data_IF_970693647225
#
_entry.id   IF_970693647225
#
_cell.length_a   1.000
_cell.length_b   1.000
_cell.length_c   1.000
_cell.angle_alpha   90.00
_cell.angle_beta   90.00
_cell.angle_gamma   90.00
#
_symmetry.space_group_name_H-M   'P 1'
#
loop_
_entity.id
_entity.type
_entity.pdbx_description
1 polymer ?
#
# COMPACT_ATOMS: atom_id res chain seq x y z
N UNK A 1 -0.01 5.50 0.73
CA UNK A 1 -1.09 6.64 -0.26
C UNK A 1 -1.99 4.80 -0.77
N UNK A 2 -1.91 4.63 -1.88
CA UNK A 2 -2.77 4.34 -3.02
C UNK A 2 -3.27 2.97 -2.24
N UNK A 3 -2.55 2.12 -1.29
CA UNK A 3 -3.52 1.05 -0.48
C UNK A 3 -3.83 1.14 0.86
N UNK A 4 -3.99 2.52 1.17
CA UNK A 4 -4.46 3.29 2.78
C UNK A 4 -3.68 1.80 3.73
N UNK A 5 -2.68 1.33 3.48
CA UNK A 5 -2.04 0.73 4.32
C UNK A 5 -1.73 1.34 5.85
N UNK A 6 -1.43 0.88 6.95
CA UNK A 6 -0.63 1.41 8.25
C UNK A 6 0.84 1.46 7.57
N UNK A 7 1.29 2.21 8.50
CA UNK A 7 2.72 2.31 7.85
C UNK A 7 3.53 1.36 8.91
N UNK A 8 3.04 -0.03 9.84
CA UNK A 8 4.02 -1.28 9.71
C UNK A 8 3.62 -2.08 8.91
N UNK A 9 2.43 -2.01 8.45
CA UNK A 9 2.23 -3.07 7.69
C UNK A 9 2.70 -2.88 6.07
N UNK A 10 2.37 -1.45 5.85
CA UNK A 10 3.96 -1.30 4.58
C UNK A 10 5.39 -1.80 4.72
N UNK A 11 5.54 -1.97 5.97
CA UNK A 11 7.10 -2.03 6.57
C UNK A 11 7.39 -3.40 6.36
N UNK A 12 6.17 -4.09 7.36
CA UNK A 12 6.23 -5.73 7.33
C UNK A 12 5.68 -6.07 5.41
N UNK A 13 5.70 -5.74 4.55
CA UNK A 13 5.35 -6.53 3.71
C UNK A 13 6.84 -7.60 2.74
N UNK A 14 6.93 -8.36 2.77
CA UNK A 14 7.66 -9.45 2.54
C UNK A 14 7.46 -9.49 1.32
N UNK A 15 8.38 -9.49 0.28
CA UNK A 15 8.76 -9.49 -1.12
C UNK A 15 7.89 -11.14 -1.74
N UNK A 16 7.82 -12.27 -0.94
CA UNK A 16 7.07 -13.13 -1.37
C UNK A 16 5.80 -12.83 -1.35
N UNK A 17 4.99 -11.68 -0.58
CA UNK A 17 3.48 -11.31 -0.86
C UNK A 17 3.49 -10.34 -1.80
N UNK A 18 4.23 -10.33 -2.78
CA UNK A 18 4.26 -8.91 -4.15
C UNK A 18 3.56 -10.45 -5.14
N UNK A 19 2.43 -10.04 -5.96
CA UNK A 19 1.88 -10.79 -6.68
C UNK A 19 2.62 -10.69 -7.96
N UNK A 20 2.75 -11.34 -9.04
CA UNK A 20 3.69 -11.11 -10.36
C UNK A 20 2.91 -10.36 -10.98
N UNK A 21 3.05 -8.85 -11.55
CA UNK A 21 2.11 -8.08 -12.00
C UNK A 21 1.54 -8.52 -13.49
N UNK A 22 0.39 -8.28 -13.87
CA UNK A 22 -0.15 -8.69 -15.38
C UNK A 22 -0.74 -7.38 -15.72
N UNK A 23 -1.20 -7.42 -17.06
CA UNK A 23 -2.06 -6.36 -17.81
C UNK A 23 -3.26 -6.90 -17.87
N UNK A 24 -3.60 -7.83 -17.26
CA UNK A 24 -5.06 -7.97 -16.78
C UNK A 24 -6.01 -7.53 -16.26
N UNK A 25 -5.50 -7.24 -14.68
CA UNK A 25 -6.06 -6.28 -14.23
C UNK A 25 -5.68 -4.81 -13.47
N UNK A 26 -6.63 -4.16 -13.26
CA UNK A 26 -6.25 -3.04 -12.99
C UNK A 26 -5.71 -3.10 -11.25
N UNK A 27 -5.82 -3.83 -10.57
CA UNK A 27 -5.77 -3.71 -8.94
C UNK A 27 -5.49 -5.26 -8.64
N UNK A 28 -4.42 -5.40 -8.20
CA UNK A 28 -4.11 -6.78 -7.57
C UNK A 28 -3.98 -7.06 -6.16
N UNK A 29 -4.15 -7.86 -5.71
CA UNK A 29 -4.13 -8.20 -3.85
C UNK A 29 -3.01 -8.86 -3.20
N UNK A 30 -2.23 -7.76 -2.37
CA UNK A 30 -0.92 -8.30 -1.13
C UNK A 30 -1.95 -9.05 -0.59
N UNK A 31 -1.31 -10.04 -0.02
CA UNK A 31 -2.08 -11.33 0.94
C UNK A 31 -1.23 -11.43 2.08
N UNK A 32 -2.41 -11.04 3.08
CA UNK A 32 -1.75 -11.73 4.29
C UNK A 32 -0.69 -10.80 5.48
N UNK A 33 -1.01 -9.59 5.17
CA UNK A 33 -0.13 -8.45 5.60
C UNK A 33 -0.25 -8.46 6.95
N UNK A 34 0.52 -8.10 8.52
CA UNK A 34 0.38 -8.81 9.09
C UNK A 34 -0.37 -7.09 9.57
N UNK A 35 -1.01 -7.47 10.53
CA UNK A 35 -2.23 -5.95 10.97
C UNK A 35 -2.60 -6.40 12.69
N UNK A 36 -2.12 -5.79 13.38
CA UNK A 36 -2.08 -5.37 14.99
C UNK A 36 -2.82 -7.05 15.38
N UNK A 37 -1.64 -7.90 14.98
CA UNK A 37 -2.22 -9.28 15.84
C UNK A 37 -3.08 -10.46 14.58
N UNK A 38 -3.52 -9.62 13.71
CA UNK A 38 -4.25 -10.22 12.49
C UNK A 38 -3.55 -10.28 11.41
N UNK A 39 -4.30 -10.74 10.36
CA UNK A 39 -3.72 -10.47 9.12
C UNK A 39 -4.83 -9.65 8.29
N UNK A 40 -4.77 -9.05 7.24
CA UNK A 40 -5.52 -8.90 6.11
C UNK A 40 -5.06 -8.80 4.65
N UNK A 41 -5.57 -8.90 3.86
CA UNK A 41 -5.07 -8.38 2.40
C UNK A 41 -5.75 -6.78 2.38
N UNK A 42 -4.23 -6.36 1.41
CA UNK A 42 -4.25 -4.97 1.13
C UNK A 42 -4.79 -5.41 -0.59
N UNK A 43 -5.10 -4.31 -1.11
CA UNK A 43 -5.38 -3.82 -2.33
C UNK A 43 -4.70 -2.93 -3.26
N UNK A 44 -3.98 -2.88 -4.16
CA UNK A 44 -3.17 -2.11 -4.42
C UNK A 44 -3.35 -1.94 -6.31
N UNK A 45 -3.18 -0.80 -6.54
CA UNK A 45 -3.06 -0.55 -7.88
C UNK A 45 -2.22 -1.53 -9.22
N UNK A 46 -2.36 -1.91 -10.07
CA UNK A 46 -1.65 -2.79 -10.71
C UNK A 46 -0.08 -2.25 -11.03
N UNK A 47 -0.48 -0.49 -11.22
CA UNK A 47 1.05 0.24 -11.60
C UNK A 47 1.80 0.24 -10.42
N UNK A 48 1.46 0.02 -9.35
CA UNK A 48 2.45 0.12 -8.00
C UNK A 48 2.90 -0.81 -7.52
N UNK A 49 2.02 -2.58 -8.12
CA UNK A 49 2.56 -3.67 -7.78
C UNK A 49 4.05 -4.00 -9.03
N UNK A 50 3.66 -2.77 -9.90
CA UNK A 50 4.53 -2.97 -11.20
C UNK A 50 5.99 -2.48 -10.41
N UNK A 51 5.93 -1.17 -9.67
CA UNK A 51 6.56 -0.51 -9.47
C UNK A 51 7.67 -1.53 -7.97
N UNK A 52 6.75 -1.70 -7.26
CA UNK A 52 7.20 -2.33 -6.03
C UNK A 52 8.19 -3.82 -6.53
N UNK A 53 7.83 -4.26 -7.52
CA UNK A 53 8.02 -5.70 -8.18
C UNK A 53 9.47 -5.47 -9.08
N UNK A 54 9.71 -4.25 -9.75
CA UNK A 54 10.60 -3.70 -10.42
C UNK A 54 11.79 -3.23 -9.40
N UNK A 55 11.27 -2.55 -8.32
CA UNK A 55 12.36 -2.50 -7.36
C UNK A 55 13.01 -3.52 -6.16
N UNK A 56 12.14 -4.68 -6.44
CA UNK A 56 12.68 -5.83 -5.49
C UNK A 56 13.19 -6.36 -6.23
N UNK A 57 13.29 -6.67 -7.78
CA UNK A 57 13.29 -8.06 -8.92
C UNK A 57 14.50 -7.30 -9.95
N UNK A 58 14.56 -5.89 -10.08
CA UNK A 58 16.05 -5.07 -10.92
C UNK A 58 16.94 -6.12 -10.50
N UNK A 59 17.79 -6.03 -11.82
CA UNK A 59 18.95 -7.08 -11.95
C UNK A 59 20.18 -6.66 -11.18
N UNK A 60 20.42 -5.15 -10.16
CA UNK A 60 21.11 -4.46 -9.81
C UNK A 60 20.23 -4.80 -8.25
N UNK A 61 18.87 -5.57 -8.05
CA UNK A 61 19.19 -5.66 -6.48
C UNK A 61 18.72 -7.48 -6.69
N UNK A 62 18.57 -7.95 -7.84
CA UNK A 62 18.91 -8.98 -7.70
C UNK A 62 19.91 -9.89 -6.79
N UNK A 63 21.10 -9.41 -6.18
CA UNK A 63 22.09 -9.99 -5.56
C UNK A 63 21.54 -10.47 -4.13
N UNK A 64 20.52 -9.46 -3.70
CA UNK A 64 20.25 -9.81 -2.54
C UNK A 64 19.06 -10.13 -2.32
N UNK A 65 18.75 -11.59 -1.99
CA UNK A 65 17.63 -12.59 -1.08
C UNK A 65 16.72 -11.57 -0.25
N UNK A 66 16.35 -10.48 -0.38
CA UNK A 66 16.07 -9.61 0.50
C UNK A 66 14.46 -10.22 1.08
N UNK A 67 14.02 -10.15 2.20
CA UNK A 67 13.10 -11.13 2.72
C UNK A 67 12.54 -9.81 2.92
N UNK A 68 12.20 -8.77 2.98
CA UNK A 68 11.40 -7.38 2.93
C UNK A 68 11.41 -7.33 1.85
N UNK A 69 10.79 -6.21 1.49
CA UNK A 69 10.42 -4.79 0.66
C UNK A 69 10.81 -3.56 0.32
N UNK A 70 10.81 -2.88 1.90
CA UNK A 70 11.68 -2.00 2.34
C UNK A 70 12.82 -2.19 3.34
N UNK A 71 13.98 -2.10 2.98
CA UNK A 71 14.84 -2.45 3.48
C UNK A 71 16.14 -1.35 3.67
N UNK A 72 16.83 -1.17 4.76
CA UNK A 72 18.08 -0.09 5.34
C UNK A 72 18.81 -0.57 3.75
N UNK A 73 19.64 0.48 3.07
CA UNK A 73 20.44 0.22 2.18
C UNK A 73 21.65 0.77 2.58
N UNK A 74 22.10 1.78 3.64
CA UNK A 74 23.11 1.71 3.62
C UNK A 74 23.21 1.68 5.12
N UNK A 75 24.80 1.45 6.04
CA UNK A 75 25.03 1.37 7.26
C UNK A 75 25.49 -0.35 7.62
N UNK A 76 25.81 -0.66 8.90
CA UNK A 76 25.58 -1.36 9.43
C UNK A 76 24.56 -2.35 9.53
N UNK A 77 23.47 -1.80 9.17
CA UNK A 77 21.93 -2.55 8.52
C UNK A 77 21.39 -2.98 7.44
N UNK A 78 22.51 -2.96 6.77
CA UNK A 78 22.12 -3.29 4.70
C UNK A 78 21.47 -4.26 4.84
N UNK A 79 20.00 -4.32 4.31
CA UNK A 79 19.75 -5.45 4.14
C UNK A 79 18.64 -6.09 4.84
N UNK A 80 18.41 -5.17 6.31
CA UNK A 80 17.46 -5.15 6.98
C UNK A 80 16.51 -4.74 6.81
N UNK A 81 15.31 -4.90 7.40
CA UNK A 81 13.56 -4.34 7.73
C UNK A 81 13.95 -3.21 7.64
N UNK A 82 13.40 -2.02 6.91
CA UNK A 82 13.24 -0.78 7.45
C UNK A 82 12.37 -0.49 8.63
N UNK A 83 13.00 0.18 9.84
CA UNK A 83 12.52 0.59 10.97
C UNK A 83 11.72 1.60 11.00
N UNK A 84 10.71 2.09 11.60
CA UNK A 84 9.62 2.91 11.49
C UNK A 84 10.22 4.58 11.67
N UNK A 85 11.30 4.41 12.35
CA UNK A 85 12.06 5.54 12.75
C UNK A 85 12.80 5.88 11.39
N UNK A 86 13.41 5.26 10.97
CA UNK A 86 13.99 5.24 9.24
C UNK A 86 13.16 5.77 8.29
N UNK A 87 12.07 4.97 8.02
CA UNK A 87 10.75 5.60 7.65
C UNK A 87 10.09 7.09 8.04
N UNK A 88 10.39 7.30 9.35
CA UNK A 88 9.73 8.73 9.70
C UNK A 88 10.38 9.39 9.52
N UNK A 89 12.14 9.59 9.46
CA UNK A 89 13.48 10.60 9.28
C UNK A 89 13.16 11.08 7.95
N UNK A 90 12.63 9.70 6.74
CA UNK A 90 11.91 10.01 4.97
C UNK A 90 11.06 10.85 5.20
N UNK A 91 9.81 10.61 5.87
CA UNK A 91 8.61 11.48 5.97
C UNK A 91 9.19 12.99 6.35
N UNK A 92 9.79 13.03 7.10
CA UNK A 92 10.24 14.43 7.49
C UNK A 92 11.03 15.26 6.39
N UNK A 93 11.96 14.69 5.42
CA UNK A 93 13.03 15.20 4.72
C UNK A 93 11.70 15.25 3.61
N UNK A 94 10.98 14.41 3.39
CA UNK A 94 9.63 14.70 2.48
C UNK A 94 9.13 15.83 2.88
N UNK A 95 8.19 16.11 3.72
CA UNK A 95 7.48 17.19 4.26
C UNK A 95 8.81 18.39 4.13
N UNK A 96 9.81 18.68 4.79
CA UNK A 96 10.69 19.64 4.44
C UNK A 96 11.39 19.97 3.11
N UNK A 97 11.30 19.25 1.95
CA UNK A 97 11.05 19.19 0.50
C UNK A 97 10.31 19.89 -0.23
N UNK A 98 9.16 19.45 0.37
CA UNK A 98 7.48 20.05 -0.32
C UNK A 98 7.28 21.05 0.54
N UNK A 99 8.03 21.74 1.59
CA UNK A 99 6.78 22.77 2.48
C UNK A 99 5.80 22.52 3.14
N UNK A 100 4.76 21.43 3.64
CA UNK A 100 4.11 20.66 3.80
C UNK A 100 4.09 19.76 5.19
N UNK A 101 3.36 19.99 5.96
CA UNK A 101 3.37 19.36 7.25
C UNK A 101 2.41 17.38 7.15
N UNK A 102 2.96 16.60 6.95
CA UNK A 102 1.70 15.29 6.92
C UNK A 102 2.52 14.12 7.25
N UNK A 103 1.33 13.22 8.26
CA UNK A 103 1.70 11.94 8.29
C UNK A 103 0.77 10.72 7.92
N UNK A 104 2.12 9.58 8.32
CA UNK A 104 1.54 8.55 7.73
C UNK A 104 0.32 8.34 7.85
N UNK A 105 -0.51 8.36 8.98
CA UNK A 105 -2.32 8.41 9.00
C UNK A 105 -3.13 9.20 7.98
N UNK A 106 -2.70 10.32 7.68
CA UNK A 106 -3.36 11.47 7.06
C UNK A 106 -2.89 10.98 5.69
N UNK A 107 -1.84 10.08 5.04
CA UNK A 107 -2.00 9.37 3.43
C UNK A 107 -3.35 8.40 3.82
N UNK A 108 -3.15 7.74 4.84
CA UNK A 108 -4.35 6.52 4.78
C UNK A 108 -5.65 7.24 5.34
N UNK A 109 -5.91 8.29 5.95
CA UNK A 109 -7.15 9.28 5.69
C UNK A 109 -7.15 9.90 4.06
N UNK A 110 -6.73 10.50 3.28
CA UNK A 110 -6.69 10.99 2.26
C UNK A 110 -6.98 9.75 1.51
N UNK A 111 -6.65 8.42 1.31
CA UNK A 111 -7.02 7.36 0.27
C UNK A 111 -8.35 7.05 0.83
N UNK A 112 -8.65 6.98 2.40
CA UNK A 112 -10.08 6.65 2.96
C UNK A 112 -10.91 7.69 2.00
N UNK A 113 -11.02 8.58 1.97
CA UNK A 113 -12.25 9.93 1.98
C UNK A 113 -11.82 9.88 0.38
N UNK A 114 -10.82 9.80 -0.44
CA UNK A 114 -10.91 9.83 -1.57
C UNK A 114 -11.48 8.49 -2.25
N UNK A 115 -11.91 7.64 -1.65
CA UNK A 115 -13.02 6.42 -2.03
C UNK A 115 -14.45 6.44 -1.69
N UNK A 116 -14.69 7.58 -0.76
CA UNK A 116 -15.86 7.79 -0.02
C UNK A 116 -16.23 8.96 -1.29
N UNK A 117 -15.34 10.01 -1.62
CA UNK A 117 -15.68 11.07 -2.37
C UNK A 117 -16.73 10.39 -3.68
N UNK A 118 -15.64 9.44 -4.57
CA UNK A 118 -15.97 8.66 -5.71
C UNK A 118 -17.36 7.93 -5.54
N UNK A 119 -18.11 7.97 -3.84
CA UNK A 119 -19.01 6.69 -4.37
C UNK A 119 -18.49 5.37 -4.15
N UNK A 120 -17.63 5.08 -3.82
CA UNK A 120 -17.36 3.90 -3.20
C UNK A 120 -18.88 3.24 -1.72
N UNK A 121 -18.72 2.11 -1.55
CA UNK A 121 -19.94 1.80 -0.80
C UNK A 121 -18.91 1.87 0.50
N UNK A 122 -19.35 2.58 1.84
CA UNK A 122 -18.85 2.20 3.01
C UNK A 122 -18.59 1.08 3.40
N UNK A 123 -19.02 -0.28 2.94
CA UNK A 123 -18.64 -1.54 3.66
C UNK A 123 -17.56 -1.84 2.68
N UNK A 124 -17.07 -1.25 1.73
CA UNK A 124 -15.89 -1.81 0.67
C UNK A 124 -15.09 -1.15 1.36
N UNK A 125 -15.31 0.48 1.54
CA UNK A 125 -13.86 1.32 1.96
C UNK A 125 -13.41 0.93 3.84
N UNK A 126 -14.53 0.11 4.46
CA UNK A 126 -14.11 -0.53 5.64
C UNK A 126 -13.46 -1.61 6.02
N UNK A 127 -14.05 -2.82 4.93
CA UNK A 127 -13.37 -3.75 4.48
C UNK A 127 -11.59 -3.60 3.79
N UNK A 128 -11.63 -2.69 2.87
CA UNK A 128 -10.16 -1.96 2.49
C UNK A 128 -9.45 -1.59 3.21
N UNK A 129 -10.32 -0.99 4.36
CA UNK A 129 -9.32 -0.07 5.08
C UNK A 129 -8.88 -1.21 6.70
N UNK A 130 -9.36 -2.54 6.52
CA UNK A 130 -9.18 -3.38 7.69
C UNK A 130 -9.91 -2.57 9.24
N UNK A 131 -10.68 -1.99 9.56
CA UNK A 131 -11.39 -1.68 9.84
C UNK A 131 -12.16 -2.47 11.02
N UNK A 132 -11.60 -3.11 11.82
CA UNK A 132 -11.73 -4.28 12.98
C UNK A 132 -13.82 -4.03 13.58
N UNK A 133 -14.30 -3.03 13.58
CA UNK A 133 -15.35 -2.75 14.18
C UNK A 133 -16.66 -2.51 13.27
N UNK A 134 -16.72 -3.81 12.56
CA UNK A 134 -18.46 -3.97 12.19
C UNK A 134 -19.32 -3.70 13.37
N UNK A 135 -19.68 -2.77 13.27
CA UNK A 135 -20.72 -2.43 14.41
C UNK A 135 -22.73 -2.54 13.15
N UNK A 136 -22.01 -2.47 11.64
CA UNK A 136 -23.54 -2.57 11.28
C UNK A 136 -23.75 -3.67 10.50
N UNK A 137 -22.92 -4.64 10.06
CA UNK A 137 -22.61 -5.17 8.84
C UNK A 137 -23.53 -6.58 8.81
N UNK A 138 -24.30 -7.03 9.66
CA UNK A 138 -25.36 -8.64 9.12
C UNK A 138 -25.54 -8.80 7.75
N UNK A 139 -25.01 -7.35 6.70
CA UNK A 139 -26.02 -7.18 5.37
C UNK A 139 -24.22 -7.38 4.54
N UNK A 140 -23.19 -7.60 4.62
CA UNK A 140 -21.98 -7.62 3.85
C UNK A 140 -21.15 -8.12 4.71
N UNK A 141 -21.62 -9.86 5.05
CA UNK A 141 -20.60 -10.85 5.68
C UNK A 141 -19.18 -11.19 4.73
N UNK A 142 -19.32 -10.71 3.45
CA UNK A 142 -18.32 -11.75 3.00
C UNK A 142 -18.33 -11.16 1.13
N UNK A 143 -18.10 -9.92 1.08
CA UNK A 143 -17.19 -9.33 -0.24
C UNK A 143 -16.29 -10.43 -0.65
N UNK A 144 -16.32 -10.50 -1.96
CA UNK A 144 -15.23 -11.42 -2.23
C UNK A 144 -14.54 -10.08 -3.11
N UNK A 145 -13.04 -10.80 -3.31
CA UNK A 145 -12.22 -9.87 -3.96
C UNK A 145 -11.99 -9.53 -4.98
N UNK A 146 -13.38 -10.13 -5.75
CA UNK A 146 -13.66 -9.99 -7.33
C UNK A 146 -14.60 -8.63 -6.95
N UNK A 147 -15.21 -8.51 -6.03
CA UNK A 147 -16.08 -7.27 -6.00
C UNK A 147 -15.43 -6.25 -5.24
N UNK A 148 -14.36 -6.17 -4.27
CA UNK A 148 -13.65 -5.34 -4.19
C UNK A 148 -12.71 -4.72 -5.16
N UNK A 149 -12.07 -5.27 -5.95
CA UNK A 149 -11.47 -5.10 -6.63
C UNK A 149 -12.27 -4.27 -8.13
N UNK A 150 -13.43 -5.07 -8.69
CA UNK A 150 -14.40 -3.77 -9.29
C UNK A 150 -14.47 -2.71 -8.84
N UNK A 151 -14.90 -2.55 -7.94
CA UNK A 151 -14.81 -1.16 -7.02
C UNK A 151 -14.10 -0.15 -7.08
N UNK A 152 -12.64 -0.84 -7.07
CA UNK A 152 -11.54 0.07 -6.94
C UNK A 152 -10.73 0.06 -8.53
N UNK A 153 -11.15 -0.11 -8.93
CA UNK A 153 -10.77 -0.57 -10.77
C UNK A 153 -11.25 0.93 -11.38
N UNK A 154 -12.29 1.32 -10.93
CA UNK A 154 -12.45 2.70 -11.36
C UNK A 154 -11.29 3.52 -10.92
N UNK A 155 -11.30 3.54 -9.27
CA UNK A 155 -10.18 4.35 -8.38
C UNK A 155 -8.74 4.34 -8.84
N UNK A 156 -8.39 2.57 -9.17
CA UNK A 156 -6.64 2.50 -9.98
C UNK A 156 -7.04 3.18 -11.10
N UNK A 157 -7.92 3.36 -12.20
CA UNK A 157 -7.68 4.42 -13.45
C UNK A 157 -7.26 5.53 -13.30
N UNK A 158 -8.16 6.15 -12.59
CA UNK A 158 -8.49 7.25 -12.40
C UNK A 158 -6.66 8.11 -11.84
N UNK A 159 -5.26 7.35 -11.34
CA UNK A 159 -4.59 7.56 -10.61
C UNK A 159 -3.52 7.33 -11.81
N UNK A 160 -4.00 6.72 -12.79
CA UNK A 160 -2.86 6.87 -14.28
C UNK A 160 -2.34 8.25 -14.61
N UNK A 161 -2.88 8.49 -14.41
CA UNK A 161 -3.16 9.98 -14.96
C UNK A 161 -2.25 11.21 -13.74
N UNK A 162 -2.19 10.58 -12.88
CA UNK A 162 -1.12 11.47 -12.17
C UNK A 162 0.17 11.48 -12.32
N UNK A 163 0.81 12.39 -12.99
CA UNK A 163 2.39 12.49 -13.24
C UNK A 163 2.94 12.80 -12.21
N UNK A 164 4.00 11.53 -11.53
CA UNK A 164 4.85 11.71 -10.83
C UNK A 164 6.26 11.34 -11.72
N UNK A 165 6.20 12.78 -11.95
CA UNK A 165 7.70 12.74 -12.16
C UNK A 165 8.16 14.23 -11.70
N UNK A 166 9.62 14.04 -11.46
CA UNK A 166 10.31 15.18 -10.25
C UNK A 166 9.96 15.79 -8.77
N UNK A 167 9.49 14.84 -7.77
CA UNK A 167 9.74 15.23 -6.32
C UNK A 167 10.98 14.52 -5.71
N UNK A 168 11.85 15.30 -5.57
CA UNK A 168 13.07 15.97 -5.32
C UNK A 168 14.36 14.28 -5.07
#
# INVERSE_FOLDING_TARGET
>A
YYTGARSQEALDLETEMLPVPDDDHAVGVLRQIRSKGKRRDLYAPMFLIRELYAFVYEPDAADKKRKYVFVAEKSNYAGRQLTYHAAYDMMRRTQECLGMEFHFHDLRHTFCTGLIEQGVDTAIVQQVMGHAHLYTTKRYVHLSDRDVMAHLTDYGEQWKGGVYHDIC
#
